data_IF_194111509779
#
_entry.id   IF_194111509779
#
_cell.length_a   1.000
_cell.length_b   1.000
_cell.length_c   1.000
_cell.angle_alpha   90.00
_cell.angle_beta   90.00
_cell.angle_gamma   90.00
#
_symmetry.space_group_name_H-M   'P 1'
#
loop_
_entity.id
_entity.type
_entity.pdbx_description
1 polymer ?
#
# COMPACT_ATOMS: atom_id res chain seq x y z
N UNK A 1 -18.93 -21.60 14.86
CA UNK A 1 -18.78 -19.87 14.77
C UNK A 1 -19.60 -19.00 14.74
N UNK A 2 -20.12 -18.43 15.16
CA UNK A 2 -21.04 -17.22 14.64
C UNK A 2 -19.93 -16.03 14.27
N UNK A 3 -20.92 -15.95 13.05
CA UNK A 3 -20.43 -14.06 12.51
C UNK A 3 -20.34 -13.48 13.26
N UNK A 4 -19.32 -13.26 13.45
CA UNK A 4 -18.97 -11.90 14.29
C UNK A 4 -19.87 -10.42 14.26
N UNK A 5 -20.51 -10.15 14.80
CA UNK A 5 -21.01 -8.97 14.61
C UNK A 5 -20.04 -7.97 13.78
N UNK A 6 -20.32 -7.27 12.44
CA UNK A 6 -19.90 -6.28 12.22
C UNK A 6 -19.91 -5.20 12.37
N UNK A 7 -18.86 -4.29 12.74
CA UNK A 7 -18.51 -2.98 13.53
C UNK A 7 -18.42 -2.00 12.36
N UNK A 8 -19.24 -1.87 11.83
CA UNK A 8 -19.52 -0.89 10.63
C UNK A 8 -18.66 0.35 10.97
N UNK A 9 -17.66 0.82 10.33
CA UNK A 9 -16.32 1.37 10.82
C UNK A 9 -16.27 1.99 9.34
N UNK A 10 -15.68 3.39 9.70
CA UNK A 10 -15.00 4.65 8.38
C UNK A 10 -13.85 4.21 7.97
N UNK A 11 -13.52 4.08 6.47
CA UNK A 11 -11.90 3.77 6.19
C UNK A 11 -11.21 4.55 7.49
N UNK A 12 -11.53 5.84 7.47
CA UNK A 12 -10.69 6.51 8.41
C UNK A 12 -9.98 6.09 10.26
N UNK A 13 -11.53 5.81 10.64
CA UNK A 13 -11.43 4.94 11.99
C UNK A 13 -10.33 3.49 11.77
N UNK A 14 -10.52 2.49 10.76
CA UNK A 14 -10.26 1.59 10.87
C UNK A 14 -8.93 1.72 10.42
N UNK A 15 -8.27 2.52 9.92
CA UNK A 15 -6.92 3.16 9.68
C UNK A 15 -5.98 3.69 10.52
N UNK A 16 -6.67 4.77 11.49
CA UNK A 16 -5.94 4.55 12.83
C UNK A 16 -6.33 3.44 13.51
N UNK A 17 -7.22 2.63 13.80
CA UNK A 17 -7.02 1.83 14.69
C UNK A 17 -6.23 0.43 14.40
N UNK A 18 -5.84 0.54 12.81
CA UNK A 18 -5.09 -0.53 12.27
C UNK A 18 -3.17 0.02 12.52
N UNK A 19 -3.10 1.21 12.47
CA UNK A 19 -1.94 2.28 12.79
C UNK A 19 -1.52 2.24 14.29
N UNK A 20 -2.68 2.35 15.56
CA UNK A 20 -2.21 2.01 16.48
C UNK A 20 -2.02 0.23 16.82
N UNK A 21 -2.33 -0.32 16.11
CA UNK A 21 -2.00 -2.03 16.39
C UNK A 21 -0.80 -2.16 16.11
N UNK A 22 -0.29 -1.53 14.64
CA UNK A 22 0.95 -1.64 13.81
C UNK A 22 1.76 -0.55 14.58
N UNK A 23 1.78 0.05 15.84
CA UNK A 23 2.47 1.13 16.38
C UNK A 23 3.05 -0.03 17.74
N UNK A 24 1.75 -0.76 18.31
CA UNK A 24 1.83 -1.77 19.67
C UNK A 24 2.42 -2.74 19.40
N UNK A 25 2.32 -3.41 18.13
CA UNK A 25 3.56 -4.48 17.25
C UNK A 25 5.02 -4.19 17.15
N UNK A 26 5.15 -2.64 17.28
CA UNK A 26 6.47 -2.20 17.02
C UNK A 26 6.97 -1.95 18.43
N UNK A 27 6.17 -1.60 19.40
CA UNK A 27 6.50 -1.34 20.59
C UNK A 27 7.04 -2.68 21.43
N UNK A 28 6.41 -4.10 21.09
CA UNK A 28 6.84 -5.03 21.19
C UNK A 28 7.74 -5.85 20.95
N UNK A 29 7.99 -5.32 19.53
CA UNK A 29 9.13 -6.06 19.48
C UNK A 29 8.54 -7.29 17.99
N UNK A 30 7.66 -6.94 18.01
CA UNK A 30 6.81 -8.24 16.68
C UNK A 30 7.44 -7.46 15.43
N UNK A 31 7.31 -6.33 15.26
CA UNK A 31 7.65 -5.39 14.12
C UNK A 31 8.67 -4.60 13.95
N UNK A 32 9.02 -4.55 13.36
CA UNK A 32 10.25 -3.48 12.88
C UNK A 32 9.94 -2.11 12.73
N UNK A 33 10.61 -0.63 13.35
CA UNK A 33 9.86 0.44 13.15
C UNK A 33 10.36 0.69 11.70
N UNK A 34 10.74 0.42 10.89
CA UNK A 34 11.01 0.32 9.42
C UNK A 34 10.16 -0.06 8.33
N UNK A 35 9.29 -1.25 9.18
CA UNK A 35 8.41 -2.06 8.50
C UNK A 35 7.02 -1.40 8.67
N UNK A 36 6.61 -0.81 10.01
CA UNK A 36 5.67 -0.53 11.13
C UNK A 36 5.30 1.37 9.95
N UNK A 37 6.40 1.55 9.74
CA UNK A 37 6.14 2.79 8.84
C UNK A 37 5.84 3.08 7.68
N UNK A 38 6.06 1.80 6.79
CA UNK A 38 5.83 1.51 5.28
C UNK A 38 4.11 1.23 5.33
N UNK A 39 3.97 0.49 6.49
CA UNK A 39 2.30 -0.01 6.80
C UNK A 39 1.30 1.13 6.80
N UNK A 40 1.51 1.77 7.74
CA UNK A 40 0.77 2.95 8.41
C UNK A 40 0.94 3.89 7.14
N UNK A 41 2.39 4.42 6.59
CA UNK A 41 2.34 5.50 5.52
C UNK A 41 1.24 4.68 4.17
N UNK A 42 1.57 3.47 3.97
CA UNK A 42 0.20 2.85 3.17
C UNK A 42 -1.02 2.94 3.27
N UNK A 43 -1.49 2.67 4.28
CA UNK A 43 -3.22 2.64 4.85
C UNK A 43 -3.69 4.02 4.69
N UNK A 44 -2.83 5.03 5.27
CA UNK A 44 -3.17 6.25 5.39
C UNK A 44 -3.40 6.88 3.64
N UNK A 45 -2.07 6.72 2.89
CA UNK A 45 -2.90 6.86 1.26
C UNK A 45 -3.84 6.23 0.99
N UNK A 46 -4.28 4.94 1.19
CA UNK A 46 -5.10 4.01 0.82
C UNK A 46 -6.20 5.22 1.21
N UNK A 47 -6.44 5.25 2.43
CA UNK A 47 -7.47 6.52 3.50
C UNK A 47 -8.01 7.50 2.46
N UNK A 48 -6.98 8.05 1.78
CA UNK A 48 -7.07 9.47 1.07
C UNK A 48 -7.11 9.07 -0.46
N UNK A 49 -7.41 7.69 -0.82
CA UNK A 49 -7.60 7.49 -2.18
C UNK A 49 -9.21 7.01 -2.20
N UNK A 50 -9.27 6.13 -0.78
CA UNK A 50 -10.62 5.25 -1.14
C UNK A 50 -12.00 6.32 -0.44
N UNK A 51 -11.77 7.52 0.21
CA UNK A 51 -12.40 8.65 0.53
C UNK A 51 -12.44 8.09 2.22
N UNK A 52 -12.16 8.78 3.12
CA UNK A 52 -12.17 8.61 4.64
C UNK A 52 -13.25 8.42 5.12
N UNK A 53 -14.48 8.82 4.57
CA UNK A 53 -15.51 8.78 5.55
C UNK A 53 -16.73 7.45 4.95
N UNK A 54 -15.79 6.98 3.74
CA UNK A 54 -16.76 5.89 3.27
C UNK A 54 -16.33 4.47 4.67
N UNK A 55 -17.48 3.96 4.52
CA UNK A 55 -17.91 2.33 5.68
C UNK A 55 -17.13 1.31 4.85
N UNK A 56 -15.92 0.78 5.83
CA UNK A 56 -14.60 0.02 5.06
C UNK A 56 -15.28 -1.38 3.93
N UNK A 57 -16.51 -1.93 5.52
CA UNK A 57 -17.08 -3.39 4.79
C UNK A 57 -17.59 -3.07 3.47
N UNK A 58 -18.37 -1.74 2.87
CA UNK A 58 -19.23 -1.52 1.52
C UNK A 58 -18.00 -1.30 0.46
N UNK A 59 -16.79 -1.20 0.77
CA UNK A 59 -15.69 -1.36 -0.42
C UNK A 59 -15.61 -2.58 -0.67
N UNK A 60 -16.18 -2.53 -2.58
CA UNK A 60 -16.16 -3.86 -3.12
C UNK A 60 -14.72 -3.73 -3.47
N UNK A 61 -14.67 -4.76 -4.80
CA UNK A 61 -13.19 -5.52 -5.54
C UNK A 61 -13.15 -4.37 -6.21
N UNK A 62 -13.71 -3.95 -7.19
CA UNK A 62 -13.84 -2.87 -8.16
C UNK A 62 -13.14 -1.15 -7.29
N UNK A 63 -13.70 -1.21 -5.92
CA UNK A 63 -13.67 0.57 -5.59
C UNK A 63 -11.76 0.22 -4.87
N UNK A 64 -11.56 -0.76 -4.77
CA UNK A 64 -10.02 -1.15 -4.31
C UNK A 64 -9.32 -1.52 -5.49
N UNK A 65 -9.66 -1.79 -6.62
CA UNK A 65 -9.12 -1.86 -7.58
C UNK A 65 -8.55 -0.64 -8.34
N UNK A 66 -10.04 0.59 -8.47
CA UNK A 66 -9.80 1.72 -8.20
C UNK A 66 -8.93 2.53 -7.28
N UNK A 67 -8.36 2.42 -6.40
CA UNK A 67 -7.51 2.87 -5.16
C UNK A 67 -6.31 2.43 -6.11
N UNK A 68 -6.27 0.78 -6.10
CA UNK A 68 -4.97 0.82 -6.75
C UNK A 68 -4.21 1.50 -7.70
N UNK A 69 -5.20 2.23 -8.73
CA UNK A 69 -5.13 2.59 -10.12
C UNK A 69 -4.71 3.78 -9.67
N UNK A 70 -5.47 4.50 -8.54
CA UNK A 70 -5.37 5.92 -8.30
C UNK A 70 -3.75 6.02 -7.85
N UNK A 71 -3.25 5.30 -6.72
CA UNK A 71 -1.90 5.12 -6.36
C UNK A 71 -1.18 5.02 -7.36
N UNK A 72 -1.27 3.91 -8.37
CA UNK A 72 -0.18 3.65 -9.58
C UNK A 72 -0.17 5.43 -9.92
N UNK A 73 -1.04 6.40 -10.56
CA UNK A 73 -0.93 7.07 -11.32
C UNK A 73 -0.27 8.90 -10.35
N UNK A 74 -0.40 8.71 -8.97
CA UNK A 74 0.20 9.51 -8.45
C UNK A 74 1.56 10.22 -8.48
N UNK A 75 2.34 10.97 -8.56
CA UNK A 75 3.89 11.04 -8.87
C UNK A 75 4.34 10.38 -7.70
N UNK A 76 5.44 10.10 -8.34
CA UNK A 76 6.37 9.85 -7.85
C UNK A 76 7.39 10.43 -6.48
N UNK A 77 6.96 11.19 -5.64
CA UNK A 77 7.95 12.47 -5.00
C UNK A 77 8.97 12.45 -4.58
N UNK A 78 9.69 11.07 -4.80
CA UNK A 78 11.40 10.90 -4.69
C UNK A 78 12.05 11.76 -6.32
N UNK A 79 11.09 11.83 -7.01
CA UNK A 79 11.75 12.46 -7.99
C UNK A 79 11.55 13.69 -8.64
N UNK A 80 12.74 14.59 -8.54
CA UNK A 80 12.59 16.06 -8.55
C UNK A 80 12.17 16.08 -9.31
N UNK A 81 11.31 17.44 -9.43
CA UNK A 81 10.48 17.73 -10.99
C UNK A 81 11.84 18.37 -11.65
N UNK A 82 12.37 18.13 -12.71
CA UNK A 82 13.92 18.48 -13.71
C UNK A 82 14.73 17.17 -13.70
N UNK A 83 14.83 16.24 -13.34
CA UNK A 83 15.64 14.97 -13.49
C UNK A 83 15.04 14.36 -14.55
N UNK A 84 15.46 14.48 -15.88
CA UNK A 84 15.20 13.74 -17.48
C UNK A 84 14.50 13.30 -18.08
N UNK A 85 13.91 14.21 -18.65
CA UNK A 85 13.17 13.80 -19.95
C UNK A 85 11.55 13.20 -19.95
N UNK A 86 10.90 14.21 -20.17
CA UNK A 86 10.05 13.94 -20.45
C UNK A 86 8.94 14.88 -21.44
N UNK A 87 8.60 13.56 -22.44
CA UNK A 87 7.66 14.35 -23.91
C UNK A 87 6.30 14.77 -22.89
N UNK A 88 5.44 15.28 -23.71
CA UNK A 88 4.32 16.14 -23.28
C UNK A 88 3.37 14.57 -23.11
N UNK A 89 3.01 14.70 -21.17
CA UNK A 89 2.11 14.28 -20.81
C UNK A 89 2.37 13.02 -19.93
N UNK A 90 3.92 12.96 -19.83
CA UNK A 90 4.23 12.22 -18.65
C UNK A 90 5.05 12.27 -17.24
N UNK A 91 4.50 12.51 -16.18
CA UNK A 91 4.98 12.86 -15.33
C UNK A 91 4.80 11.30 -14.78
N UNK A 92 6.22 11.48 -13.75
CA UNK A 92 6.62 10.00 -13.39
C UNK A 92 5.42 9.39 -12.04
N UNK A 93 5.08 8.67 -13.05
CA UNK A 93 3.92 7.63 -11.80
C UNK A 93 4.63 6.78 -11.14
N UNK A 94 4.19 5.83 -10.33
CA UNK A 94 4.34 5.11 -9.30
C UNK A 94 5.14 3.62 -10.16
N UNK A 95 6.42 3.28 -9.78
CA UNK A 95 7.04 2.35 -10.40
C UNK A 95 6.33 1.20 -9.40
N UNK A 96 6.82 -0.03 -10.21
CA UNK A 96 5.82 -0.96 -10.15
C UNK A 96 6.28 -2.22 -8.97
N UNK A 97 6.97 -1.38 -8.62
CA UNK A 97 7.80 -2.39 -7.00
C UNK A 97 6.87 -1.49 -6.07
N UNK A 98 7.05 -0.01 -6.27
CA UNK A 98 6.04 0.85 -5.06
C UNK A 98 4.65 0.20 -5.06
N UNK A 99 4.00 0.29 -6.23
CA UNK A 99 2.63 -0.34 -6.45
C UNK A 99 2.57 -1.96 -6.04
N UNK A 100 3.62 -3.08 -6.20
CA UNK A 100 3.19 -4.28 -5.62
C UNK A 100 3.50 -3.99 -4.07
N UNK A 101 4.23 -3.09 -3.79
CA UNK A 101 4.54 -2.69 -2.25
C UNK A 101 2.97 -2.27 -1.46
N UNK A 102 2.53 -1.42 -2.05
CA UNK A 102 1.22 -0.96 -1.97
C UNK A 102 0.43 -1.71 -1.65
N UNK A 103 0.03 -2.62 -2.40
CA UNK A 103 -1.20 -4.04 -2.65
C UNK A 103 -0.69 -4.91 -1.65
N UNK A 104 0.56 -4.72 -1.42
CA UNK A 104 0.57 -5.83 0.17
C UNK A 104 0.53 -4.98 1.16
N UNK A 105 0.54 -4.15 1.71
CA UNK A 105 0.07 -3.62 3.09
C UNK A 105 -1.62 -3.33 2.54
N UNK A 106 -1.80 -3.05 1.78
CA UNK A 106 -3.41 -3.11 1.20
C UNK A 106 -3.76 -4.30 1.73
N UNK A 107 -3.27 -5.11 1.38
CA UNK A 107 -3.62 -6.99 1.63
C UNK A 107 -3.33 -7.02 3.07
N UNK A 108 -2.35 -6.50 3.93
CA UNK A 108 -2.02 -6.86 5.21
C UNK A 108 -3.21 -6.42 6.16
N UNK A 109 -3.60 -5.01 5.91
CA UNK A 109 -5.09 -4.25 6.47
C UNK A 109 -6.16 -4.87 6.14
N UNK A 110 -6.77 -5.14 5.21
CA UNK A 110 -8.09 -6.05 5.07
C UNK A 110 -7.99 -7.82 5.71
N UNK A 111 -6.61 -8.37 5.33
CA UNK A 111 -6.70 -9.51 6.30
C UNK A 111 -6.47 -9.15 8.12
N UNK A 112 -6.61 -8.60 8.55
CA UNK A 112 -6.21 -7.92 9.85
C UNK A 112 -8.00 -7.17 10.13
N UNK A 113 -8.52 -6.50 9.37
CA UNK A 113 -10.04 -6.12 9.46
C UNK A 113 -10.81 -7.44 9.43
N UNK A 114 -10.86 -8.03 8.78
CA UNK A 114 -11.20 -9.41 8.74
C UNK A 114 -11.43 -9.78 9.68
N UNK A 115 -10.19 -10.39 10.47
CA UNK A 115 -10.06 -10.97 12.14
C UNK A 115 -10.84 -10.12 13.07
N UNK A 116 -10.26 -8.25 12.94
CA UNK A 116 -10.98 -7.55 13.77
C UNK A 116 -12.68 -7.54 13.61
N UNK A 117 -13.52 -8.07 12.55
CA UNK A 117 -14.96 -7.59 12.14
C UNK A 117 -14.95 -6.47 11.55
N UNK A 118 -14.46 -5.68 11.09
CA UNK A 118 -14.53 -4.62 10.08
C UNK A 118 -15.15 -4.90 8.84
N UNK A 119 -15.15 -5.90 8.22
CA UNK A 119 -15.21 -6.14 6.95
C UNK A 119 -16.07 -7.69 7.40
N UNK A 120 -16.97 -7.86 6.40
CA UNK A 120 -17.43 -9.13 6.54
C UNK A 120 -17.01 -10.24 5.19
N UNK A 121 -16.19 -9.82 4.60
CA UNK A 121 -15.53 -10.22 3.36
C UNK A 121 -14.30 -9.53 3.09
N UNK A 122 -12.99 -10.08 2.48
CA UNK A 122 -11.70 -9.41 2.37
C UNK A 122 -11.97 -9.18 0.71
N UNK A 123 -12.42 -8.18 0.18
CA UNK A 123 -12.57 -7.09 -0.55
C UNK A 123 -11.50 -7.41 -1.82
N UNK A 124 -10.26 -7.95 -1.20
CA UNK A 124 -9.26 -8.20 -1.90
C UNK A 124 -9.20 -9.18 -2.86
N UNK A 125 -10.15 -10.24 -2.28
CA UNK A 125 -9.79 -11.51 -3.59
C UNK A 125 -10.93 -11.20 -4.79
N UNK A 126 -11.64 -10.03 -4.71
CA UNK A 126 -12.17 -9.73 -6.01
C UNK A 126 -11.38 -8.82 -6.63
N UNK A 127 -10.63 -8.20 -5.76
CA UNK A 127 -9.53 -7.56 -6.88
C UNK A 127 -8.65 -8.28 -8.23
N UNK A 128 -8.46 -7.47 -9.06
CA UNK A 128 -8.47 -7.98 -10.82
C UNK A 128 -7.01 -7.20 -11.26
N UNK A 129 -6.80 -6.16 -10.36
CA UNK A 129 -5.81 -5.22 -11.14
C UNK A 129 -4.22 -5.35 -10.46
N UNK A 130 -3.58 -6.56 -11.44
CA UNK A 130 -2.15 -6.38 -10.99
C UNK A 130 -1.14 -5.57 -11.13
N UNK A 131 -0.14 -5.09 -10.98
CA UNK A 131 0.65 -4.28 -11.09
C UNK A 131 2.17 -5.18 -12.08
N UNK A 132 1.96 -4.95 -13.22
CA UNK A 132 2.99 -5.56 -14.37
C UNK A 132 4.06 -4.95 -14.73
N UNK A 133 4.82 -5.06 -13.89
CA UNK A 133 6.74 -4.96 -14.65
C UNK A 133 7.00 -4.66 -15.70
N UNK A 134 6.04 -4.08 -16.81
CA UNK A 134 7.11 -3.63 -17.99
C UNK A 134 8.49 -3.81 -18.28
N UNK A 135 9.15 -4.80 -18.29
CA UNK A 135 10.61 -4.95 -18.62
C UNK A 135 11.58 -5.91 -17.65
N UNK A 136 11.88 -6.84 -18.33
CA UNK A 136 13.06 -8.03 -17.99
C UNK A 136 13.53 -7.02 -17.08
N UNK A 137 14.56 -8.32 -16.02
CA UNK A 137 15.45 -8.47 -15.17
C UNK A 137 15.97 -7.16 -15.46
N UNK A 138 16.35 -5.99 -14.64
CA UNK A 138 17.90 -5.00 -14.10
C UNK A 138 17.65 -5.67 -12.73
N UNK A 139 18.09 -7.33 -12.41
CA UNK A 139 18.02 -7.50 -11.11
C UNK A 139 19.94 -7.08 -11.06
N UNK A 140 20.30 -6.40 -11.64
CA UNK A 140 22.18 -5.69 -11.28
C UNK A 140 22.25 -4.78 -9.82
N UNK A 141 21.80 -4.73 -9.12
CA UNK A 141 22.42 -4.74 -8.15
C UNK A 141 24.06 -5.16 -8.11
N UNK A 142 24.92 -4.83 -9.10
CA UNK A 142 25.95 -4.55 -9.29
C UNK A 142 26.64 -4.10 -8.05
N UNK A 143 27.75 -5.48 -7.28
CA UNK A 143 28.17 -4.90 -5.76
C UNK A 143 29.47 -3.84 -6.20
N UNK A 144 29.50 -3.01 -5.29
CA UNK A 144 30.60 -2.08 -5.26
C UNK A 144 31.80 -3.03 -5.34
N UNK A 145 32.74 -2.65 -6.89
CA UNK A 145 33.93 -3.60 -6.87
C UNK A 145 34.55 -3.09 -6.04
N UNK A 146 35.74 -3.95 -5.42
CA UNK A 146 36.47 -3.48 -4.43
C UNK A 146 37.50 -2.19 -4.98
N UNK A 147 37.55 -1.92 -6.71
CA UNK A 147 38.04 -0.89 -6.98
C UNK A 147 37.26 0.77 -6.57
N UNK A 148 35.65 0.28 -6.84
CA UNK A 148 35.16 1.37 -6.34
C UNK A 148 34.67 1.57 -4.96
N UNK A 149 35.20 0.84 -3.84
CA UNK A 149 35.01 0.96 -2.50
C UNK A 149 36.10 1.60 -2.02
N UNK A 150 37.86 1.26 -2.53
CA UNK A 150 38.84 1.83 -2.07
C UNK A 150 39.46 3.17 -2.61
N UNK A 151 38.07 3.88 -3.58
CA UNK A 151 38.33 5.51 -3.94
C UNK A 151 39.13 6.55 -2.69
#
# INVERSE_FOLDING_TARGET
MRPSDVQRLTVAECVDRYAGMVRAKTSTGALSPKTAEVYVRDVVTFAALAGADRVLDDLTGEDVDEVLLGFARKPDGRRRPGAGGAGPGGGAVQSGASQARFRRSVSAFFKYALVAGWVQLNPMQAVTVRPRQRGGLRAQRRALTVEQAEG
#
